data_IF_358574894818
#
_entry.id   IF_358574894818
#
_cell.length_a   1.000
_cell.length_b   1.000
_cell.length_c   1.000
_cell.angle_alpha   90.00
_cell.angle_beta   90.00
_cell.angle_gamma   90.00
#
_symmetry.space_group_name_H-M   'P 1'
#
loop_
_entity.id
_entity.type
_entity.pdbx_description
1 polymer ?
#
# COMPACT_ATOMS: atom_id res chain seq x y z
N UNK A 1 -42.94 12.18 -9.10
CA UNK A 1 -43.75 10.96 -10.54
C UNK A 1 -42.62 11.12 -11.35
N UNK A 2 -42.24 9.82 -11.55
CA UNK A 2 -41.02 9.67 -12.32
C UNK A 2 -41.65 9.47 -13.94
N UNK A 3 -40.80 10.04 -14.78
CA UNK A 3 -41.25 10.00 -16.53
C UNK A 3 -41.26 8.32 -17.10
N UNK A 4 -40.26 7.15 -16.33
CA UNK A 4 -40.18 5.97 -16.21
C UNK A 4 -41.31 4.98 -16.64
N UNK A 5 -42.37 5.62 -16.29
CA UNK A 5 -43.48 4.28 -15.82
C UNK A 5 -44.10 4.13 -17.38
N UNK A 6 -43.44 5.26 -17.81
CA UNK A 6 -44.75 5.62 -19.02
C UNK A 6 -43.76 6.12 -20.35
N UNK A 7 -42.70 5.19 -20.45
CA UNK A 7 -41.76 4.90 -21.20
C UNK A 7 -42.05 3.15 -22.07
N UNK A 8 -42.32 3.58 -23.62
CA UNK A 8 -42.38 2.34 -24.38
C UNK A 8 -41.48 1.35 -23.64
N UNK A 9 -41.51 0.08 -23.72
CA UNK A 9 -40.51 -1.33 -23.22
C UNK A 9 -39.19 -1.11 -24.36
N UNK A 10 -39.47 -1.44 -25.81
CA UNK A 10 -38.60 -1.15 -26.76
C UNK A 10 -37.81 0.57 -26.25
N UNK A 11 -38.20 1.52 -25.91
CA UNK A 11 -37.45 2.64 -25.41
C UNK A 11 -36.57 2.32 -23.97
N UNK A 12 -36.97 1.69 -23.12
CA UNK A 12 -36.50 1.24 -21.69
C UNK A 12 -35.04 0.43 -22.37
N UNK A 13 -35.28 -0.53 -23.25
CA UNK A 13 -34.36 -1.65 -23.73
C UNK A 13 -33.08 -0.51 -24.42
N UNK A 14 -33.74 0.41 -25.07
CA UNK A 14 -32.42 1.14 -25.62
C UNK A 14 -31.81 1.94 -24.93
N UNK A 15 -32.69 2.22 -23.70
CA UNK A 15 -31.93 3.42 -23.00
C UNK A 15 -30.52 2.24 -21.90
N UNK A 16 -31.12 0.78 -21.78
CA UNK A 16 -30.63 0.15 -20.90
C UNK A 16 -29.40 -0.74 -21.87
N UNK A 17 -29.14 -0.90 -23.24
CA UNK A 17 -28.45 -1.01 -24.39
C UNK A 17 -27.30 -0.19 -23.98
N UNK A 18 -27.30 1.35 -23.64
CA UNK A 18 -26.48 2.48 -23.40
C UNK A 18 -26.11 2.59 -21.99
N UNK A 19 -26.53 1.66 -21.27
CA UNK A 19 -26.13 1.75 -20.01
C UNK A 19 -25.35 0.66 -19.68
N UNK A 20 -23.86 0.77 -18.74
CA UNK A 20 -22.84 -0.16 -18.31
C UNK A 20 -23.56 -1.35 -17.48
N UNK A 21 -23.76 -2.44 -17.90
CA UNK A 21 -24.40 -3.70 -16.95
C UNK A 21 -24.17 -3.36 -15.78
N UNK A 22 -23.42 -2.77 -14.85
CA UNK A 22 -22.73 -2.62 -13.42
C UNK A 22 -23.95 -1.26 -13.22
N UNK A 23 -24.42 -0.63 -13.96
CA UNK A 23 -25.77 0.62 -14.06
C UNK A 23 -27.09 0.00 -13.23
N UNK A 24 -27.30 -0.72 -14.93
CA UNK A 24 -28.56 -1.61 -15.28
C UNK A 24 -28.39 -2.44 -13.44
N UNK A 25 -27.45 -3.44 -13.12
CA UNK A 25 -27.47 -3.95 -11.67
C UNK A 25 -27.86 -3.12 -10.95
N UNK A 26 -27.30 -2.12 -10.51
CA UNK A 26 -27.01 -1.24 -9.16
C UNK A 26 -28.34 -0.21 -9.01
N UNK A 27 -28.54 0.32 -10.80
CA UNK A 27 -29.33 1.90 -10.30
C UNK A 27 -30.65 1.47 -10.99
N UNK A 28 -30.50 0.74 -12.52
CA UNK A 28 -31.78 0.92 -13.11
C UNK A 28 -32.63 0.05 -12.52
N UNK A 29 -32.71 -1.16 -12.19
CA UNK A 29 -33.34 -2.47 -11.87
C UNK A 29 -33.47 -1.63 -10.23
N UNK A 30 -33.26 -0.67 -9.90
CA UNK A 30 -33.84 -0.12 -8.41
C UNK A 30 -34.70 1.03 -8.60
N UNK A 31 -35.07 1.44 -9.38
CA UNK A 31 -35.71 2.22 -10.60
C UNK A 31 -37.36 1.89 -9.97
N UNK A 32 -37.76 0.79 -10.31
CA UNK A 32 -39.11 0.72 -9.85
C UNK A 32 -39.49 -0.65 -9.75
N UNK A 33 -40.60 -1.42 -9.28
CA UNK A 33 -40.73 -3.17 -9.42
C UNK A 33 -40.76 -3.40 -11.05
N UNK A 34 -41.66 -2.85 -11.69
CA UNK A 34 -41.45 -2.93 -13.33
C UNK A 34 -40.06 -3.66 -13.67
N UNK A 35 -39.21 -2.52 -13.88
CA UNK A 35 -37.77 -2.60 -14.25
C UNK A 35 -37.06 -3.49 -13.34
N UNK A 36 -37.18 -3.80 -11.86
CA UNK A 36 -36.94 -4.67 -11.44
C UNK A 36 -37.29 -5.94 -11.57
N UNK A 37 -38.79 -6.58 -12.13
CA UNK A 37 -39.14 -7.56 -12.93
C UNK A 37 -39.00 -7.86 -14.43
N UNK A 38 -38.39 -6.87 -15.00
CA UNK A 38 -37.92 -7.22 -16.66
C UNK A 38 -36.50 -7.16 -16.28
N UNK A 39 -35.48 -6.92 -15.51
CA UNK A 39 -34.23 -7.04 -16.01
C UNK A 39 -34.18 -8.26 -14.52
N UNK A 40 -34.33 -9.26 -14.44
CA UNK A 40 -34.08 -10.62 -13.45
C UNK A 40 -32.86 -10.79 -14.11
N UNK A 41 -32.68 -11.37 -15.43
CA UNK A 41 -31.76 -11.58 -15.75
C UNK A 41 -30.09 -11.81 -15.39
N UNK A 42 -29.48 -12.88 -15.21
CA UNK A 42 -27.72 -13.00 -14.68
C UNK A 42 -27.25 -11.80 -15.38
N UNK A 43 -27.18 -11.55 -16.85
CA UNK A 43 -26.74 -10.01 -17.28
C UNK A 43 -27.58 -8.79 -16.75
N UNK A 44 -28.23 -8.83 -16.15
CA UNK A 44 -28.56 -7.96 -15.43
C UNK A 44 -28.72 -7.77 -13.99
N UNK A 45 -27.92 -8.75 -13.32
CA UNK A 45 -28.18 -9.03 -11.98
C UNK A 45 -26.67 -9.27 -11.00
N UNK A 46 -25.89 -9.56 -12.12
CA UNK A 46 -24.25 -10.42 -11.55
C UNK A 46 -23.20 -8.83 -11.48
N UNK A 47 -22.56 -8.29 -10.62
CA UNK A 47 -21.77 -7.38 -10.22
C UNK A 47 -20.93 -7.77 -10.70
N UNK A 48 -19.85 -7.47 -11.96
CA UNK A 48 -18.35 -7.29 -11.60
C UNK A 48 -17.50 -6.92 -10.74
N UNK A 49 -17.19 -7.16 -9.76
CA UNK A 49 -16.12 -6.42 -9.05
C UNK A 49 -14.62 -6.02 -9.53
N UNK A 50 -14.20 -6.28 -11.14
CA UNK A 50 -13.11 -5.95 -11.86
C UNK A 50 -13.24 -5.02 -12.91
N UNK A 51 -14.75 -4.28 -12.89
CA UNK A 51 -15.17 -3.52 -13.99
C UNK A 51 -15.49 -2.33 -12.60
N UNK A 52 -14.88 -0.90 -13.09
CA UNK A 52 -15.02 0.17 -12.34
C UNK A 52 -17.32 0.81 -11.89
N UNK A 53 -16.62 1.37 -10.35
CA UNK A 53 -18.35 1.65 -9.73
C UNK A 53 -18.40 2.48 -10.98
N UNK A 54 -20.02 3.23 -11.36
CA UNK A 54 -20.09 4.20 -11.92
C UNK A 54 -20.21 5.28 -11.45
N UNK A 55 -19.62 6.10 -12.09
CA UNK A 55 -19.52 7.80 -11.31
C UNK A 55 -20.74 8.89 -10.41
N UNK A 56 -22.13 8.33 -10.68
CA UNK A 56 -23.18 8.94 -9.93
C UNK A 56 -23.23 7.80 -8.81
N UNK A 57 -22.66 6.34 -8.84
CA UNK A 57 -23.37 5.55 -7.70
C UNK A 57 -21.82 5.73 -6.71
N UNK A 58 -20.81 5.90 -7.08
CA UNK A 58 -19.64 6.17 -6.47
C UNK A 58 -19.66 7.68 -5.52
N UNK A 59 -20.24 8.57 -6.65
CA UNK A 59 -20.57 10.30 -5.82
C UNK A 59 -21.31 10.56 -4.36
N UNK A 60 -22.78 9.45 -5.15
CA UNK A 60 -23.59 9.41 -3.79
C UNK A 60 -23.33 9.12 -3.32
N UNK A 61 -22.48 7.82 -2.78
CA UNK A 61 -21.72 7.08 -1.42
C UNK A 61 -20.79 8.08 -0.78
N UNK A 62 -19.43 8.74 -1.56
CA UNK A 62 -18.62 9.28 -1.14
C UNK A 62 -18.87 11.01 -0.83
N UNK A 63 -19.26 11.16 -1.29
CA UNK A 63 -20.20 12.77 -1.03
C UNK A 63 -21.14 13.16 -0.05
N UNK A 64 -21.58 11.57 0.72
CA UNK A 64 -22.66 11.41 1.49
C UNK A 64 -21.80 12.18 2.90
N UNK A 65 -22.40 13.15 3.91
CA UNK A 65 -21.72 13.23 4.77
C UNK A 65 -20.90 12.41 5.96
N UNK A 66 -19.70 12.16 5.97
CA UNK A 66 -19.27 11.57 6.94
C UNK A 66 -19.14 9.96 6.35
N UNK A 67 -18.73 10.11 5.06
CA UNK A 67 -18.23 8.83 4.16
C UNK A 67 -16.74 8.72 4.39
N UNK A 68 -15.88 9.37 4.76
CA UNK A 68 -14.55 9.73 5.04
C UNK A 68 -14.50 9.01 6.83
N UNK A 69 -15.58 9.12 7.63
CA UNK A 69 -15.10 9.58 9.03
C UNK A 69 -14.28 8.03 9.53
N UNK A 70 -14.80 6.74 8.76
CA UNK A 70 -14.33 5.56 9.73
C UNK A 70 -13.18 5.30 8.71
N UNK A 71 -12.54 6.25 8.11
CA UNK A 71 -11.37 6.52 7.44
C UNK A 71 -10.05 6.90 7.92
N UNK A 72 -9.36 5.91 8.17
CA UNK A 72 -7.78 6.86 8.91
C UNK A 72 -6.92 7.91 7.48
N UNK A 73 -5.84 8.77 7.80
CA UNK A 73 -5.35 8.99 6.26
C UNK A 73 -4.75 8.40 5.50
N UNK A 74 -3.86 7.00 6.22
CA UNK A 74 -3.10 6.44 5.32
C UNK A 74 -4.49 5.62 3.97
N UNK A 75 -5.87 5.32 4.62
CA UNK A 75 -6.41 4.61 4.30
C UNK A 75 -7.56 5.49 3.28
N UNK A 76 -7.72 6.84 3.35
CA UNK A 76 -7.96 8.14 2.55
C UNK A 76 -7.45 7.87 1.35
N UNK A 77 -5.46 8.17 1.56
CA UNK A 77 -4.85 8.08 0.53
C UNK A 77 -4.63 6.76 -0.42
N UNK A 78 -4.87 5.91 0.00
CA UNK A 78 -5.14 4.41 -0.68
C UNK A 78 -6.45 4.71 -1.29
N UNK A 79 -7.73 4.87 -0.73
CA UNK A 79 -8.99 5.50 -1.58
C UNK A 79 -8.36 6.17 -3.07
N UNK A 80 -7.78 6.96 -3.02
CA UNK A 80 -7.40 8.30 -4.02
C UNK A 80 -6.71 7.18 -5.09
N UNK A 81 -5.79 6.17 -4.47
CA UNK A 81 -5.00 5.63 -5.16
C UNK A 81 -5.52 4.21 -6.05
N UNK A 82 -6.42 3.72 -5.46
CA UNK A 82 -7.40 3.13 -6.19
C UNK A 82 -8.31 3.09 -6.51
N UNK A 83 -8.87 4.25 -6.53
CA UNK A 83 -9.63 5.10 -7.83
C UNK A 83 -8.88 5.91 -8.69
N UNK A 84 -7.68 6.30 -8.71
CA UNK A 84 -6.43 6.18 -9.62
C UNK A 84 -6.18 4.90 -10.73
N UNK A 85 -6.26 3.87 -9.84
CA UNK A 85 -6.44 2.62 -10.67
C UNK A 85 -6.77 2.00 -11.20
N UNK A 86 -8.45 2.74 -10.78
CA UNK A 86 -9.47 2.43 -11.60
C UNK A 86 -9.63 2.83 -12.81
N UNK A 87 -9.05 3.99 -13.21
CA UNK A 87 -9.14 4.92 -14.52
C UNK A 87 -10.22 5.23 -14.81
N UNK A 88 -11.49 5.72 -13.96
CA UNK A 88 -12.01 6.19 -14.12
C UNK A 88 -12.35 7.63 -13.56
N UNK A 89 -11.60 8.98 -14.62
CA UNK A 89 -10.95 10.27 -13.81
C UNK A 89 -12.32 11.10 -13.01
N UNK A 90 -13.48 10.79 -13.40
CA UNK A 90 -14.50 11.08 -12.86
C UNK A 90 -15.12 10.67 -11.10
N UNK A 91 -14.11 9.36 -10.99
CA UNK A 91 -14.20 8.98 -9.93
C UNK A 91 -13.30 9.38 -8.91
N UNK A 92 -12.36 9.79 -9.36
CA UNK A 92 -11.12 10.61 -8.83
C UNK A 92 -11.51 11.64 -8.31
N UNK A 93 -11.56 12.83 -9.13
CA UNK A 93 -12.34 13.98 -8.63
C UNK A 93 -13.10 13.90 -7.85
N UNK A 94 -14.32 12.85 -7.49
CA UNK A 94 -15.02 12.82 -6.39
C UNK A 94 -14.36 12.30 -5.33
N UNK A 95 -13.49 11.16 -5.30
CA UNK A 95 -12.75 10.95 -3.94
C UNK A 95 -11.97 12.12 -3.58
N UNK A 96 -11.18 12.91 -4.58
CA UNK A 96 -10.07 13.92 -3.87
C UNK A 96 -11.15 14.75 -3.25
N UNK A 97 -12.05 15.50 -3.77
CA UNK A 97 -13.14 16.47 -3.03
C UNK A 97 -13.94 15.84 -1.28
N UNK A 98 -14.11 14.68 -1.64
CA UNK A 98 -14.90 13.49 -0.71
C UNK A 98 -13.64 13.65 0.58
N UNK A 99 -12.56 13.08 0.56
CA UNK A 99 -11.19 12.85 0.85
C UNK A 99 -10.84 14.17 1.53
N UNK A 100 -10.31 14.92 1.00
CA UNK A 100 -9.88 16.57 1.17
C UNK A 100 -8.27 16.45 1.63
N UNK A 101 -7.89 15.66 0.66
CA UNK A 101 -6.20 15.91 0.72
C UNK A 101 -5.59 15.72 -0.79
N UNK A 102 -4.57 16.55 -0.75
CA UNK A 102 -3.72 16.43 -1.78
C UNK A 102 -3.51 15.57 -2.72
N UNK A 103 -3.67 15.34 -3.88
CA UNK A 103 -3.12 14.32 -4.50
C UNK A 103 -1.85 13.49 -4.30
N UNK A 104 -2.09 12.94 -4.02
CA UNK A 104 -0.70 11.47 -3.59
C UNK A 104 -0.22 11.50 -4.88
N UNK A 105 1.37 11.19 -4.77
CA UNK A 105 2.28 10.80 -5.62
C UNK A 105 2.06 9.42 -6.15
N UNK A 106 1.73 8.30 -5.17
CA UNK A 106 2.09 7.16 -5.11
C UNK A 106 -0.02 6.64 -6.13
N UNK A 107 -1.14 7.92 -6.32
CA UNK A 107 -1.20 7.61 -7.32
C UNK A 107 -1.13 7.67 -8.20
N UNK A 108 -0.51 7.86 -8.97
CA UNK A 108 0.03 8.26 -10.01
C UNK A 108 0.75 7.20 -10.41
N UNK A 109 1.75 6.45 -9.29
CA UNK A 109 1.90 5.18 -9.57
C UNK A 109 1.08 3.69 -9.44
N UNK A 110 -0.14 3.87 -8.96
CA UNK A 110 -1.34 3.34 -8.86
C UNK A 110 -2.20 3.04 -10.21
N UNK A 111 -2.08 4.27 -10.99
CA UNK A 111 -2.48 4.30 -12.28
C UNK A 111 -1.47 4.11 -13.61
N UNK A 112 -0.45 4.02 -13.25
CA UNK A 112 0.37 3.54 -13.81
C UNK A 112 0.52 1.97 -14.03
N UNK A 113 0.47 1.46 -12.77
CA UNK A 113 0.80 0.48 -12.66
C UNK A 113 -0.64 -0.76 -12.95
N UNK A 114 -1.91 -0.02 -13.48
CA UNK A 114 -3.15 -0.62 -13.64
C UNK A 114 -2.81 -0.30 -15.64
N UNK A 115 -2.14 0.75 -16.20
CA UNK A 115 -2.92 0.46 -17.20
C UNK A 115 -3.08 1.72 -17.63
N UNK A 116 -3.92 2.01 -17.00
CA UNK A 116 -4.61 3.87 -16.99
C UNK A 116 -3.57 5.05 -17.57
N UNK A 117 -3.62 5.01 -18.76
CA UNK A 117 -2.63 6.15 -19.54
C UNK A 117 -3.97 7.60 -18.79
N UNK A 118 -5.17 7.70 -19.29
CA UNK A 118 -5.94 8.20 -19.17
C UNK A 118 -5.77 9.38 -17.83
N UNK A 119 -5.81 8.17 -16.61
CA UNK A 119 -5.75 8.93 -15.30
C UNK A 119 -4.16 9.35 -15.10
N UNK A 120 -3.05 8.64 -15.59
CA UNK A 120 -1.45 9.05 -16.10
C UNK A 120 -1.80 10.49 -16.25
N UNK A 121 -2.40 10.51 -17.23
CA UNK A 121 -2.56 12.00 -17.89
C UNK A 121 -2.88 13.14 -17.06
N UNK A 122 -4.16 12.93 -16.82
CA UNK A 122 -5.16 13.57 -15.99
C UNK A 122 -4.15 13.98 -14.16
N UNK A 123 -3.81 13.10 -13.87
CA UNK A 123 -2.96 13.51 -12.51
C UNK A 123 -2.01 14.07 -12.81
N UNK A 124 -1.10 13.67 -14.07
CA UNK A 124 0.04 14.61 -14.54
C UNK A 124 -0.01 16.45 -14.64
N UNK A 125 -0.89 16.39 -15.14
CA UNK A 125 -1.61 17.95 -14.89
C UNK A 125 -2.09 18.70 -13.56
N UNK A 126 -2.28 18.06 -12.56
CA UNK A 126 -2.97 18.23 -11.27
C UNK A 126 -1.42 18.27 -10.17
N UNK A 127 -0.57 17.19 -10.10
CA UNK A 127 0.48 16.86 -9.14
C UNK A 127 1.17 17.95 -9.66
N UNK A 128 1.07 19.01 -8.05
CA UNK A 128 2.21 20.18 -8.73
C UNK A 128 3.81 19.86 -8.69
N UNK A 129 3.98 20.03 -10.36
CA UNK A 129 5.73 20.43 -10.31
C UNK A 129 5.81 21.67 -9.19
N UNK A 130 5.88 21.56 -8.20
CA UNK A 130 6.33 22.46 -7.45
C UNK A 130 7.86 23.49 -8.01
N UNK A 131 7.86 24.43 -8.72
CA UNK A 131 9.06 25.22 -9.13
C UNK A 131 9.74 25.31 -7.88
N UNK A 132 11.15 23.94 -7.57
CA UNK A 132 12.26 25.02 -6.21
C UNK A 132 12.76 23.61 -6.40
N UNK A 133 12.61 22.67 -7.06
CA UNK A 133 13.79 21.85 -7.14
C UNK A 133 13.45 20.38 -8.28
N UNK A 134 14.92 20.39 -9.36
CA UNK A 134 14.19 19.63 -10.24
C UNK A 134 14.25 18.24 -9.86
N UNK A 135 14.45 17.98 -8.67
CA UNK A 135 14.33 16.70 -7.96
C UNK A 135 12.39 15.79 -8.32
N UNK A 136 11.90 16.26 -7.23
CA UNK A 136 10.58 16.18 -7.19
C UNK A 136 9.50 15.58 -8.95
N UNK A 137 9.68 16.56 -8.86
CA UNK A 137 8.52 15.93 -10.75
C UNK A 137 9.67 15.04 -11.43
N UNK A 138 10.84 14.49 -11.37
CA UNK A 138 11.52 13.49 -11.57
C UNK A 138 11.03 12.39 -10.89
N UNK A 139 11.10 12.53 -9.60
CA UNK A 139 10.51 11.57 -8.79
C UNK A 139 9.72 10.74 -8.74
N UNK A 140 8.55 11.52 -9.29
CA UNK A 140 7.18 10.95 -9.46
C UNK A 140 6.80 10.39 -10.99
N UNK A 141 7.77 10.49 -11.75
CA UNK A 141 7.45 10.67 -13.03
C UNK A 141 8.24 8.77 -13.08
N UNK A 142 9.37 9.26 -12.34
CA UNK A 142 10.46 8.15 -12.40
C UNK A 142 9.82 6.79 -11.75
N UNK A 143 8.97 6.71 -10.43
CA UNK A 143 8.48 6.16 -9.53
C UNK A 143 6.50 5.07 -10.54
N UNK A 144 6.53 6.16 -11.52
CA UNK A 144 5.50 5.81 -12.25
C UNK A 144 6.38 4.92 -13.67
N UNK A 145 6.92 5.83 -14.09
CA UNK A 145 7.61 4.55 -15.37
C UNK A 145 8.10 3.16 -14.70
N UNK A 146 8.66 2.80 -13.63
CA UNK A 146 8.76 1.96 -12.63
C UNK A 146 7.63 1.14 -12.49
N UNK A 147 6.38 1.44 -12.20
CA UNK A 147 5.17 0.71 -11.90
C UNK A 147 4.42 0.18 -13.06
N UNK A 148 5.04 1.31 -14.28
CA UNK A 148 4.05 0.97 -15.78
C UNK A 148 4.79 -0.12 -16.04
N UNK A 149 6.14 -0.35 -15.80
CA UNK A 149 7.31 -1.30 -16.43
C UNK A 149 7.19 -2.92 -15.60
N UNK A 150 6.75 -2.68 -14.06
CA UNK A 150 6.76 -3.63 -13.47
C UNK A 150 5.42 -4.91 -13.76
N UNK A 151 4.02 -3.65 -14.00
CA UNK A 151 3.10 -4.53 -14.63
C UNK A 151 3.00 -4.49 -16.21
N UNK A 152 3.85 -4.42 -16.93
CA UNK A 152 3.96 -4.32 -18.16
C UNK A 152 3.21 -3.93 -19.22
N UNK A 153 3.15 -2.11 -18.94
CA UNK A 153 2.10 -1.44 -19.50
C UNK A 153 3.21 -1.04 -20.29
N UNK A 154 3.88 -1.21 -21.78
CA UNK A 154 4.59 -0.59 -22.67
C UNK A 154 3.82 0.57 -23.42
N UNK A 155 2.46 1.49 -23.51
CA UNK A 155 2.21 2.60 -24.39
C UNK A 155 2.62 3.68 -23.19
N UNK A 156 2.31 3.45 -22.04
CA UNK A 156 2.86 3.97 -20.49
C UNK A 156 4.36 4.42 -20.55
N UNK A 157 4.91 3.87 -20.47
CA UNK A 157 6.08 3.46 -20.74
C UNK A 157 6.66 5.05 -21.90
N UNK A 158 6.32 3.93 -23.48
CA UNK A 158 6.32 5.29 -24.28
C UNK A 158 5.66 6.69 -24.29
N UNK A 159 4.74 6.51 -23.54
CA UNK A 159 3.91 7.87 -23.45
C UNK A 159 5.30 8.73 -22.23
N UNK A 160 5.53 8.25 -21.32
CA UNK A 160 6.72 8.93 -19.78
C UNK A 160 7.62 9.31 -20.86
N UNK A 161 8.72 8.54 -21.61
CA UNK A 161 9.58 8.61 -22.45
C UNK A 161 9.84 9.47 -23.41
N UNK A 162 8.61 10.17 -23.75
CA UNK A 162 8.44 10.78 -25.20
C UNK A 162 8.21 12.40 -24.68
N UNK A 163 7.61 12.38 -23.40
CA UNK A 163 6.88 13.59 -22.77
C UNK A 163 8.21 14.09 -21.26
N UNK A 164 9.06 13.21 -21.30
CA UNK A 164 10.12 13.45 -20.05
C UNK A 164 11.58 12.40 -20.57
N UNK A 165 12.49 13.54 -20.46
CA UNK A 165 13.68 12.78 -20.55
C UNK A 165 14.65 12.40 -19.22
N UNK A 166 14.19 11.19 -19.06
CA UNK A 166 15.03 10.43 -17.42
C UNK A 166 16.42 10.53 -17.22
N UNK A 167 16.99 10.46 -16.05
CA UNK A 167 18.38 9.98 -16.51
C UNK A 167 18.13 8.74 -16.46
N UNK A 168 19.60 8.19 -17.60
CA UNK A 168 19.91 6.92 -17.37
C UNK A 168 19.66 6.17 -16.60
N UNK A 169 20.07 5.84 -15.25
CA UNK A 169 19.60 5.30 -14.20
C UNK A 169 18.15 4.85 -14.13
N UNK A 170 17.60 5.87 -13.76
CA UNK A 170 15.63 5.65 -13.92
C UNK A 170 15.34 4.84 -15.11
N UNK A 171 16.01 4.96 -16.45
CA UNK A 171 15.60 3.67 -17.55
C UNK A 171 16.35 2.42 -17.24
N UNK A 172 17.21 2.23 -16.33
CA UNK A 172 17.80 1.12 -15.94
C UNK A 172 17.08 0.17 -14.46
N UNK A 173 16.44 1.15 -13.89
CA UNK A 173 15.54 0.75 -12.70
C UNK A 173 14.45 0.58 -13.19
N UNK A 174 13.47 0.95 -14.23
CA UNK A 174 12.61 0.65 -14.85
C UNK A 174 12.85 -0.60 -15.96
N UNK A 175 13.63 -0.66 -16.33
CA UNK A 175 14.26 -2.10 -17.06
C UNK A 175 13.70 -3.42 -15.83
N UNK A 176 14.72 -3.20 -15.00
CA UNK A 176 14.93 -3.98 -13.38
C UNK A 176 13.43 -4.20 -12.92
N UNK A 177 12.32 -3.23 -13.21
CA UNK A 177 11.28 -3.28 -12.38
C UNK A 177 10.13 -4.27 -13.34
N UNK A 178 10.14 -4.08 -15.00
CA UNK A 178 9.79 -4.94 -15.96
C UNK A 178 10.49 -6.47 -15.78
N UNK A 179 11.61 -6.54 -15.40
CA UNK A 179 12.03 -8.01 -14.97
C UNK A 179 11.45 -8.81 -13.73
N UNK A 180 11.37 -8.06 -12.42
CA UNK A 180 11.00 -7.93 -11.38
C UNK A 180 9.07 -8.70 -11.74
N UNK A 181 8.76 -7.76 -12.93
CA UNK A 181 7.14 -8.08 -13.32
C UNK A 181 6.95 -9.45 -14.17
N UNK A 182 8.29 -9.94 -14.91
CA UNK A 182 8.50 -10.58 -15.74
C UNK A 182 8.03 -10.51 -16.92
N UNK A 183 8.14 -9.18 -17.34
CA UNK A 183 7.73 -8.29 -18.75
C UNK A 183 9.65 -8.13 -19.32
N UNK A 184 10.04 -9.31 -20.24
CA UNK A 184 11.11 -9.34 -20.54
C UNK A 184 11.08 -8.64 -21.68
N UNK A 185 10.49 -8.58 -22.64
CA UNK A 185 10.58 -7.91 -23.85
C UNK A 185 10.40 -6.27 -24.10
N UNK A 186 9.71 -5.93 -22.68
CA UNK A 186 9.42 -4.70 -22.28
C UNK A 186 10.73 -4.49 -21.38
N UNK A 187 11.63 -5.03 -20.84
CA UNK A 187 12.92 -5.06 -20.23
C UNK A 187 14.02 -4.49 -21.34
N UNK A 188 13.85 -5.50 -21.95
CA UNK A 188 14.78 -5.58 -23.05
C UNK A 188 14.60 -4.15 -24.50
N UNK A 189 13.61 -4.27 -24.86
CA UNK A 189 12.96 -2.40 -25.04
C UNK A 189 13.29 -1.25 -24.36
N UNK A 190 13.68 -1.37 -23.23
CA UNK A 190 14.38 -0.19 -22.27
C UNK A 190 16.07 -0.25 -22.03
N UNK A 191 16.24 -1.16 -22.21
CA UNK A 191 17.68 -1.65 -22.11
C UNK A 191 18.56 -1.14 -23.32
N UNK A 192 17.86 -1.40 -24.76
CA UNK A 192 18.31 -0.80 -25.64
C UNK A 192 18.52 0.41 -26.40
N UNK A 193 17.79 1.18 -24.94
CA UNK A 193 18.06 3.03 -24.84
C UNK A 193 18.85 3.19 -23.69
N UNK A 194 19.16 2.64 -22.93
CA UNK A 194 19.59 2.82 -21.38
C UNK A 194 20.67 1.90 -21.18
N UNK A 195 20.99 0.27 -21.70
CA UNK A 195 21.78 -0.45 -21.47
C UNK A 195 22.92 -0.21 -21.22
N UNK A 196 23.52 1.26 -22.31
CA UNK A 196 24.75 1.58 -22.28
C UNK A 196 25.57 1.64 -20.52
N UNK A 197 24.28 2.26 -19.81
CA UNK A 197 24.46 2.43 -18.41
C UNK A 197 25.18 1.47 -17.51
N UNK A 198 24.47 0.08 -18.29
CA UNK A 198 25.24 -1.28 -17.54
C UNK A 198 26.39 -1.64 -17.93
N UNK A 199 26.69 -1.25 -19.18
CA UNK A 199 27.95 -1.68 -19.41
C UNK A 199 29.25 -0.56 -19.16
N UNK A 200 28.93 0.85 -18.93
CA UNK A 200 29.53 1.65 -18.14
C UNK A 200 29.72 1.43 -16.29
N UNK A 201 28.91 0.89 -15.96
CA UNK A 201 28.92 1.09 -14.60
C UNK A 201 28.38 -0.71 -14.03
N UNK A 202 29.10 -2.04 -14.21
CA UNK A 202 28.37 -3.09 -14.60
C UNK A 202 28.42 -4.00 -12.48
N UNK A 203 29.45 -3.05 -11.84
CA UNK A 203 29.45 -3.12 -10.63
C UNK A 203 28.08 -3.03 -9.77
N UNK A 204 27.50 -1.77 -10.43
CA UNK A 204 26.18 -1.43 -9.59
C UNK A 204 24.89 -1.70 -10.19
N UNK A 205 25.05 -1.97 -11.85
CA UNK A 205 23.63 -2.37 -12.53
C UNK A 205 23.21 -3.68 -12.90
N UNK A 206 24.57 -4.43 -12.70
CA UNK A 206 24.54 -5.51 -13.08
C UNK A 206 23.43 -6.67 -12.27
N UNK A 207 24.24 -6.49 -10.57
CA UNK A 207 23.29 -7.52 -9.32
C UNK A 207 22.12 -6.66 -9.16
N UNK A 208 21.67 -5.70 -9.61
CA UNK A 208 20.31 -5.17 -9.23
C UNK A 208 19.58 -6.17 -10.01
N UNK A 209 19.76 -6.14 -11.23
CA UNK A 209 18.80 -7.05 -12.47
C UNK A 209 19.39 -7.98 -12.66
N UNK A 210 19.80 -8.64 -12.02
CA UNK A 210 19.90 -10.16 -11.95
C UNK A 210 19.18 -10.41 -10.57
N UNK A 211 19.21 -9.52 -9.61
CA UNK A 211 17.98 -9.85 -8.61
C UNK A 211 16.43 -9.70 -8.80
N UNK A 212 16.23 -8.60 -9.54
CA UNK A 212 15.13 -8.37 -10.31
C UNK A 212 14.54 -9.34 -11.20
N UNK A 213 15.62 -10.41 -11.74
CA UNK A 213 15.22 -11.64 -12.73
C UNK A 213 14.68 -12.64 -11.81
N UNK A 214 15.34 -12.85 -10.98
CA UNK A 214 15.08 -13.96 -10.16
C UNK A 214 13.60 -13.68 -8.87
N UNK A 215 13.34 -12.72 -9.46
CA UNK A 215 11.95 -12.06 -7.91
C UNK A 215 11.00 -12.54 -9.49
N UNK A 216 11.36 -11.94 -10.97
CA UNK A 216 9.63 -12.15 -11.61
C UNK A 216 10.13 -12.99 -13.07
N UNK A 217 11.07 -13.20 -13.12
CA UNK A 217 11.33 -14.20 -14.22
C UNK A 217 11.57 -15.77 -14.25
N UNK A 218 11.24 -16.92 -14.97
CA UNK A 218 11.45 -18.08 -14.71
C UNK A 218 12.74 -18.46 -14.73
N UNK A 219 13.09 -19.44 -14.70
CA UNK A 219 14.36 -20.37 -14.16
C UNK A 219 15.42 -20.57 -15.74
N UNK A 220 14.43 -20.31 -16.96
CA UNK A 220 14.96 -20.86 -18.39
C UNK A 220 15.55 -19.39 -19.03
N UNK A 221 14.85 -18.30 -18.46
CA UNK A 221 14.96 -17.19 -19.23
C UNK A 221 16.34 -16.70 -18.17
N UNK A 222 16.58 -16.59 -17.71
CA UNK A 222 17.73 -16.57 -16.18
C UNK A 222 18.86 -17.00 -16.97
N UNK A 223 18.58 -18.78 -17.15
CA UNK A 223 19.57 -19.06 -17.61
C UNK A 223 20.20 -18.93 -18.80
N UNK A 224 19.38 -18.53 -19.76
CA UNK A 224 19.32 -18.17 -21.48
C UNK A 224 20.37 -16.53 -21.47
N UNK A 225 20.09 -15.68 -20.08
CA UNK A 225 21.07 -14.51 -20.16
C UNK A 225 22.26 -14.97 -19.42
N UNK A 226 22.13 -16.19 -18.64
CA UNK A 226 23.71 -16.20 -17.72
C UNK A 226 24.46 -16.69 -18.37
N UNK A 227 24.31 -17.28 -19.51
CA UNK A 227 24.83 -18.32 -20.97
C UNK A 227 25.75 -17.35 -21.60
N UNK A 228 25.23 -16.29 -21.70
CA UNK A 228 26.08 -14.96 -22.55
C UNK A 228 27.19 -14.73 -21.36
N UNK A 229 28.08 -13.67 -22.08
CA UNK A 229 29.37 -12.67 -21.16
C UNK A 229 29.12 -12.02 -20.23
N UNK A 230 27.91 -12.50 -19.53
CA UNK A 230 27.86 -12.27 -18.49
C UNK A 230 28.11 -13.18 -16.78
N UNK A 231 28.64 -14.36 -17.42
CA UNK A 231 29.04 -15.39 -16.55
C UNK A 231 30.36 -15.62 -15.85
N UNK A 232 31.27 -14.73 -15.94
CA UNK A 232 32.60 -14.73 -14.86
C UNK A 232 31.94 -13.46 -13.61
N UNK A 233 30.83 -12.57 -14.25
CA UNK A 233 30.75 -11.28 -13.41
C UNK A 233 29.32 -11.86 -12.60
N UNK A 234 28.70 -12.73 -12.86
CA UNK A 234 27.56 -13.13 -12.55
C UNK A 234 27.76 -13.72 -11.43
N UNK A 235 28.99 -14.93 -11.39
CA UNK A 235 29.21 -15.30 -10.14
C UNK A 235 29.28 -14.19 -9.11
N UNK A 236 30.87 -13.66 -9.48
CA UNK A 236 31.23 -12.50 -8.05
C UNK A 236 30.11 -11.73 -7.63
N UNK A 237 29.53 -10.96 -8.55
CA UNK A 237 28.09 -10.35 -8.15
C UNK A 237 26.98 -11.41 -7.27
N UNK A 238 26.91 -12.18 -7.30
CA UNK A 238 25.99 -13.00 -6.16
C UNK A 238 26.69 -13.09 -4.93
N UNK A 239 27.62 -13.13 -5.03
CA UNK A 239 28.57 -13.74 -3.75
C UNK A 239 28.33 -12.18 -3.36
N UNK A 240 28.88 -11.08 -3.43
CA UNK A 240 28.48 -9.96 -2.87
C UNK A 240 26.95 -9.61 -2.27
N UNK A 241 25.77 -10.07 -3.08
CA UNK A 241 24.31 -10.13 -2.93
C UNK A 241 23.62 -11.54 -2.48
N UNK A 242 24.45 -11.92 -1.74
CA UNK A 242 23.80 -13.97 -1.60
C UNK A 242 22.39 -13.07 -1.26
N UNK A 243 22.48 -12.82 0.43
CA UNK A 243 21.43 -12.96 0.72
C UNK A 243 19.93 -12.20 0.15
N UNK A 244 20.13 -11.14 -0.76
CA UNK A 244 19.34 -10.55 -1.52
C UNK A 244 18.90 -11.02 -2.72
N UNK A 245 19.41 -12.02 -3.48
CA UNK A 245 19.26 -13.25 -4.22
C UNK A 245 19.02 -14.27 -3.88
N UNK A 246 19.22 -14.52 -2.75
CA UNK A 246 18.05 -15.95 -1.98
C UNK A 246 16.56 -14.98 -1.25
N UNK A 247 16.54 -14.08 -1.31
CA UNK A 247 15.11 -13.69 -0.91
C UNK A 247 14.12 -12.96 -2.01
N UNK A 248 14.94 -13.26 -3.02
CA UNK A 248 14.10 -12.82 -3.86
C UNK A 248 13.45 -14.34 -4.79
N UNK A 249 14.42 -15.38 -4.72
CA UNK A 249 14.49 -15.95 -5.19
C UNK A 249 13.15 -17.29 -4.55
N UNK A 250 13.16 -17.34 -3.45
CA UNK A 250 12.39 -17.76 -2.37
C UNK A 250 11.28 -16.89 -2.34
N UNK A 251 10.92 -15.51 -2.08
CA UNK A 251 10.16 -15.32 -2.10
C UNK A 251 9.48 -14.64 -3.69
N UNK A 252 9.67 -15.50 -4.82
CA UNK A 252 9.26 -15.18 -6.16
C UNK A 252 8.09 -15.80 -6.26
N UNK A 253 6.80 -15.01 -7.13
CA UNK A 253 5.69 -15.60 -7.42
C UNK A 253 5.42 -16.61 -8.32
N UNK A 254 6.36 -16.87 -9.04
CA UNK A 254 6.44 -17.73 -10.55
C UNK A 254 7.18 -19.54 -9.51
N UNK A 255 6.35 -20.50 -10.05
CA UNK A 255 6.21 -21.75 -9.19
C UNK A 255 7.52 -22.58 -9.05
N UNK A 256 8.37 -22.17 -10.42
CA UNK A 256 9.81 -22.46 -9.84
C UNK A 256 10.67 -21.97 -8.83
N UNK A 257 9.83 -21.06 -8.15
CA UNK A 257 10.90 -20.51 -6.92
C UNK A 257 12.25 -21.47 -6.52
N UNK A 258 11.59 -22.67 -6.11
CA UNK A 258 12.34 -23.77 -5.73
C UNK A 258 13.70 -24.33 -6.24
N UNK A 259 13.68 -24.12 -7.41
CA UNK A 259 14.48 -24.64 -8.47
C UNK A 259 15.23 -23.35 -9.13
N UNK A 260 14.74 -21.86 -8.43
CA UNK A 260 15.72 -21.23 -8.84
C UNK A 260 16.94 -20.67 -7.48
N UNK A 261 16.17 -21.67 -6.15
CA UNK A 261 16.56 -21.47 -4.95
C UNK A 261 17.97 -22.70 -4.91
N UNK A 262 17.52 -23.51 -5.64
CA UNK A 262 18.09 -25.04 -5.75
C UNK A 262 19.70 -24.87 -7.39
N UNK A 263 19.26 -23.54 -7.53
CA UNK A 263 20.36 -23.23 -8.74
C UNK A 263 21.52 -22.56 -8.40
N UNK A 264 21.18 -21.74 -7.31
CA UNK A 264 21.58 -20.60 -6.06
C UNK A 264 22.96 -21.55 -5.11
N UNK A 265 22.10 -22.85 -4.82
CA UNK A 265 22.72 -23.61 -3.87
C UNK A 265 23.76 -24.28 -4.53
N UNK A 266 23.85 -24.38 -5.72
CA UNK A 266 25.33 -25.31 -5.88
C UNK A 266 26.19 -24.82 -5.66
N UNK A 267 26.61 -23.52 -5.14
CA UNK A 267 27.83 -22.76 -4.08
C UNK A 267 28.22 -23.01 -2.99
N UNK A 268 27.34 -23.66 -2.26
CA UNK A 268 27.14 -23.89 -0.61
C UNK A 268 27.31 -23.00 0.13
N UNK A 269 25.71 -22.59 0.30
CA UNK A 269 25.58 -21.37 1.54
C UNK A 269 24.39 -22.09 2.20
N UNK A 270 24.51 -21.71 3.52
CA UNK A 270 23.80 -21.95 4.06
C UNK A 270 22.85 -21.09 5.41
N UNK A 271 22.40 -19.90 5.01
CA UNK A 271 21.51 -19.08 5.82
C UNK A 271 20.91 -18.63 4.43
N UNK A 272 19.65 -18.66 4.87
CA UNK A 272 18.60 -18.01 3.83
C UNK A 272 17.90 -16.81 4.72
N UNK A 273 17.94 -16.10 4.05
CA UNK A 273 16.76 -14.58 4.76
C UNK A 273 15.04 -15.26 4.44
N UNK A 274 14.47 -15.76 5.09
CA UNK A 274 13.00 -16.21 5.12
C UNK A 274 12.03 -15.47 5.06
N UNK A 275 12.43 -14.15 5.59
CA UNK A 275 11.89 -12.71 5.96
C UNK A 275 10.22 -12.32 4.54
N UNK A 276 11.07 -12.73 3.56
CA UNK A 276 9.98 -12.22 2.19
C UNK A 276 9.26 -13.29 2.01
N UNK A 277 9.75 -14.47 2.40
CA UNK A 277 8.73 -16.03 2.83
C UNK A 277 7.62 -15.79 3.89
N UNK A 278 8.10 -15.44 4.64
CA UNK A 278 6.87 -15.19 5.65
C UNK A 278 5.89 -14.04 5.72
N UNK A 279 6.46 -13.08 4.82
CA UNK A 279 5.50 -11.97 4.50
C UNK A 279 4.81 -12.13 2.91
N UNK A 280 5.03 -13.71 2.63
CA UNK A 280 3.68 -13.82 1.51
C UNK A 280 2.74 -13.81 1.70
N UNK A 281 1.81 -13.38 1.17
CA UNK A 281 0.42 -12.97 0.77
C UNK A 281 -0.46 -14.75 0.88
N UNK A 282 -0.31 -15.67 0.57
CA UNK A 282 -0.82 -16.58 0.59
C UNK A 282 0.08 -17.41 1.90
N UNK A 283 -0.73 -17.47 3.31
CA UNK A 283 -0.35 -18.20 4.31
C UNK A 283 -0.02 -19.59 4.42
N UNK A 284 -0.86 -20.29 3.53
CA UNK A 284 -0.14 -21.98 3.06
C UNK A 284 0.58 -22.17 2.19
N UNK A 285 1.04 -21.15 1.07
CA UNK A 285 2.36 -21.02 0.44
C UNK A 285 3.18 -20.79 1.12
N UNK A 286 3.38 -19.67 2.18
CA UNK A 286 4.28 -19.06 3.24
C UNK A 286 4.29 -20.38 3.83
N UNK A 287 3.79 -21.04 4.64
CA UNK A 287 4.16 -22.22 5.50
C UNK A 287 4.77 -23.04 4.73
N UNK A 288 4.35 -23.92 3.26
CA UNK A 288 4.72 -24.47 2.60
C UNK A 288 6.39 -23.92 2.33
N UNK A 289 6.74 -22.88 1.79
CA UNK A 289 8.30 -22.62 1.59
C UNK A 289 9.33 -22.27 2.57
N UNK A 290 8.49 -22.42 3.77
CA UNK A 290 9.48 -22.02 5.30
C UNK A 290 9.94 -23.80 5.80
N UNK A 291 8.57 -24.97 5.38
CA UNK A 291 9.03 -26.34 5.60
C UNK A 291 10.13 -26.43 4.72
N UNK A 292 10.01 -26.42 3.34
CA UNK A 292 11.14 -26.65 2.31
C UNK A 292 12.55 -26.01 2.96
N UNK A 293 12.41 -24.64 3.20
CA UNK A 293 13.59 -24.44 3.75
C UNK A 293 14.47 -24.42 5.13
N UNK A 294 13.63 -24.76 6.10
CA UNK A 294 13.91 -25.84 7.21
C UNK A 294 14.53 -27.22 6.71
N UNK A 295 13.83 -28.06 6.32
CA UNK A 295 14.17 -29.21 5.75
C UNK A 295 15.40 -29.34 4.81
N UNK A 296 16.20 -28.51 4.74
CA UNK A 296 17.81 -27.69 4.11
C UNK A 296 18.31 -26.74 4.93
N UNK A 297 18.34 -27.08 6.25
CA UNK A 297 19.05 -26.58 7.16
C UNK A 297 18.54 -24.72 7.45
N UNK A 298 18.30 -24.03 6.72
CA UNK A 298 17.78 -22.94 6.94
C UNK A 298 17.13 -22.63 8.31
N UNK A 299 17.95 -21.82 9.33
CA UNK A 299 17.49 -21.45 10.53
C UNK A 299 16.96 -20.34 10.79
N UNK A 300 15.85 -20.29 10.79
CA UNK A 300 15.43 -19.31 11.62
C UNK A 300 15.23 -18.09 12.58
N UNK A 301 15.72 -16.73 12.48
CA UNK A 301 15.73 -16.09 13.88
C UNK A 301 14.48 -15.13 13.74
N UNK A 302 14.58 -14.29 14.56
CA UNK A 302 13.28 -13.18 14.67
C UNK A 302 13.09 -12.10 13.71
N UNK A 303 13.57 -11.79 12.69
CA UNK A 303 13.19 -11.11 11.75
C UNK A 303 12.58 -12.15 10.72
N UNK A 304 12.35 -13.37 10.76
CA UNK A 304 11.28 -14.00 10.00
C UNK A 304 9.66 -14.08 10.69
N UNK A 305 10.18 -13.73 12.30
CA UNK A 305 8.91 -13.56 12.86
C UNK A 305 8.21 -12.70 12.62
N UNK A 306 8.68 -11.62 13.34
CA UNK A 306 8.64 -10.11 12.76
C UNK A 306 8.02 -9.89 11.28
N UNK A 307 8.45 -10.50 10.08
CA UNK A 307 7.62 -10.36 8.55
C UNK A 307 6.52 -11.00 8.65
N UNK A 308 6.44 -12.11 9.42
CA UNK A 308 5.24 -13.16 9.58
C UNK A 308 3.98 -12.25 10.50
N UNK A 309 4.68 -11.86 11.95
CA UNK A 309 3.67 -10.82 12.17
C UNK A 309 2.96 -9.34 11.73
N UNK A 310 3.85 -8.69 10.85
CA UNK A 310 3.79 -7.49 10.00
C UNK A 310 3.15 -8.36 8.82
N UNK A 311 3.23 -9.09 8.72
CA UNK A 311 2.16 -9.43 7.10
C UNK A 311 0.66 -9.81 7.84
N UNK A 312 1.36 -10.29 9.25
CA UNK A 312 -0.43 -10.90 9.12
C UNK A 312 -0.25 -12.22 9.01
N UNK A 313 0.03 -13.13 8.91
CA UNK A 313 0.47 -14.07 8.28
C UNK A 313 0.07 -15.38 9.14
N UNK A 314 -0.67 -15.84 9.35
CA UNK A 314 -1.06 -16.46 10.76
C UNK A 314 -0.89 -18.11 10.79
N UNK A 315 -0.31 -18.46 9.51
CA UNK A 315 0.06 -19.99 8.92
C UNK A 315 1.47 -20.28 9.25
N UNK A 316 2.35 -19.05 8.76
CA UNK A 316 3.51 -18.98 9.01
C UNK A 316 3.96 -18.69 10.29
N UNK A 317 3.31 -17.55 11.01
CA UNK A 317 3.49 -17.05 12.75
C UNK A 317 3.28 -18.34 13.43
N UNK A 318 2.51 -19.10 13.43
CA UNK A 318 2.19 -20.48 13.95
C UNK A 318 3.54 -21.35 14.13
N UNK A 319 3.85 -21.30 12.75
CA UNK A 319 5.09 -22.80 12.62
C UNK A 319 6.00 -22.00 13.03
N UNK A 320 6.49 -21.04 13.08
CA UNK A 320 7.94 -20.13 13.29
C UNK A 320 7.68 -19.98 14.93
N UNK A 321 6.70 -19.82 15.86
CA UNK A 321 6.64 -19.41 17.01
C UNK A 321 7.05 -21.15 17.62
N UNK A 322 6.37 -22.46 16.78
CA UNK A 322 7.32 -23.91 17.15
C UNK A 322 8.36 -23.95 17.17
N UNK A 323 9.27 -22.81 16.38
CA UNK A 323 10.63 -23.41 16.07
C UNK A 323 11.82 -22.23 16.29
N UNK A 324 11.52 -21.05 16.48
CA UNK A 324 12.30 -19.97 16.84
C UNK A 324 12.14 -20.07 18.50
N UNK A 325 13.01 -20.28 19.56
CA UNK A 325 13.12 -20.35 20.78
C UNK A 325 12.90 -18.97 21.25
N UNK A 326 12.09 -18.49 22.23
CA UNK A 326 11.48 -17.32 22.76
C UNK A 326 12.39 -16.64 22.96
N UNK A 327 12.19 -15.37 22.47
CA UNK A 327 13.44 -14.15 23.06
C UNK A 327 12.46 -12.76 23.90
N UNK A 328 12.92 -12.10 24.82
CA UNK A 328 12.21 -10.83 25.12
C UNK A 328 11.89 -9.81 24.00
N UNK A 329 12.06 -10.10 22.78
CA UNK A 329 12.42 -8.97 21.67
C UNK A 329 10.58 -8.91 21.30
N UNK A 330 10.27 -7.40 21.44
CA UNK A 330 9.09 -6.37 21.23
C UNK A 330 8.90 -6.17 19.88
N UNK A 331 9.51 -6.33 19.08
CA UNK A 331 9.65 -5.71 17.56
C UNK A 331 8.60 -6.76 16.82
N UNK A 332 8.26 -7.68 17.20
CA UNK A 332 6.89 -8.93 16.48
C UNK A 332 5.49 -8.21 16.69
N UNK A 333 5.75 -8.35 18.46
CA UNK A 333 4.41 -7.57 18.94
C UNK A 333 3.79 -6.38 17.85
N UNK A 334 4.89 -5.40 17.93
CA UNK A 334 4.54 -3.43 17.19
C UNK A 334 4.51 -3.78 16.20
N UNK A 335 5.39 -5.28 15.34
CA UNK A 335 4.92 -5.27 13.72
C UNK A 335 3.03 -5.52 13.52
N UNK A 336 2.87 -6.27 14.24
CA UNK A 336 1.47 -7.07 14.51
C UNK A 336 0.66 -5.74 14.38
N UNK A 337 0.82 -5.16 15.52
CA UNK A 337 0.22 -3.31 16.08
C UNK A 337 -0.25 -2.95 14.80
N UNK A 338 1.34 -2.15 14.60
CA UNK A 338 1.32 -1.75 13.36
C UNK A 338 0.47 -2.03 12.08
N UNK A 339 0.18 -3.46 11.64
CA UNK A 339 -0.46 -4.23 10.69
C UNK A 339 -1.81 -4.16 10.84
N UNK A 340 -2.67 -3.97 12.22
CA UNK A 340 -3.70 -4.08 12.67
C UNK A 340 -4.11 -5.46 12.97
N UNK A 341 -3.09 -6.69 13.14
CA UNK A 341 -3.18 -8.14 13.12
C UNK A 341 -3.52 -8.58 14.21
N UNK A 342 -4.95 -8.25 14.90
CA UNK A 342 -5.16 -8.57 16.05
C UNK A 342 -5.08 -10.38 16.37
N UNK A 343 -5.59 -10.85 15.54
CA UNK A 343 -5.03 -12.33 15.79
C UNK A 343 -3.83 -13.04 15.91
N UNK A 344 -2.59 -12.25 14.76
CA UNK A 344 -1.50 -12.65 15.04
C UNK A 344 -1.03 -11.91 16.47
N UNK A 345 -1.18 -10.92 16.87
CA UNK A 345 -0.98 -10.67 18.38
C UNK A 345 -1.53 -10.99 19.23
N UNK A 346 -3.09 -12.02 19.20
CA UNK A 346 -3.34 -13.06 20.18
C UNK A 346 -2.54 -14.26 20.15
N UNK A 347 -1.69 -14.95 19.07
CA UNK A 347 -0.84 -15.56 19.13
C UNK A 347 0.77 -15.49 19.54
N UNK A 348 0.91 -13.76 19.31
CA UNK A 348 2.25 -13.81 20.30
C UNK A 348 1.99 -13.75 21.84
N UNK A 349 0.96 -13.06 22.21
CA UNK A 349 0.92 -12.72 23.63
C UNK A 349 0.54 -14.38 24.12
N UNK A 350 -0.48 -15.52 23.50
CA UNK A 350 -0.25 -16.84 23.98
C UNK A 350 1.10 -17.45 24.48
N UNK A 351 1.76 -17.31 23.13
CA UNK A 351 3.30 -17.98 22.86
C UNK A 351 4.01 -17.21 23.75
N UNK A 352 3.68 -16.18 25.09
CA UNK A 352 4.60 -15.88 26.35
C UNK A 352 5.34 -14.61 25.96
N UNK A 353 4.75 -13.77 24.53
CA UNK A 353 6.16 -12.97 23.77
C UNK A 353 5.70 -11.64 24.75
N UNK A 354 7.21 -10.65 24.84
CA UNK A 354 6.98 -9.63 25.72
C UNK A 354 5.79 -8.65 24.77
N UNK A 355 4.59 -8.18 25.70
CA UNK A 355 3.97 -7.54 24.82
C UNK A 355 4.56 -5.68 24.88
N UNK A 356 4.89 -5.38 25.55
CA UNK A 356 5.56 -3.78 25.72
C UNK A 356 3.89 -3.05 25.76
N UNK A 357 2.89 -3.36 26.35
CA UNK A 357 1.39 -2.88 26.08
C UNK A 357 1.82 -1.34 26.06
N UNK A 358 2.58 -0.45 26.89
CA UNK A 358 2.45 0.75 25.99
C UNK A 358 2.92 1.71 24.52
N UNK A 359 4.20 0.72 24.08
CA UNK A 359 4.83 0.88 23.45
C UNK A 359 3.71 -0.07 21.70
N UNK A 360 3.56 -1.03 22.39
CA UNK A 360 2.41 -1.88 21.31
C UNK A 360 1.18 -1.02 21.05
N UNK A 361 0.38 -0.31 22.44
CA UNK A 361 -0.81 0.48 22.16
C UNK A 361 -0.41 1.87 21.08
N UNK A 362 0.54 2.45 21.48
CA UNK A 362 1.15 3.70 20.76
C UNK A 362 1.07 3.44 18.95
N UNK A 363 1.95 1.80 18.83
CA UNK A 363 2.04 1.67 17.13
C UNK A 363 0.66 1.69 16.42
N UNK A 364 -0.06 0.56 17.52
CA UNK A 364 -1.68 0.76 16.80
C UNK A 364 -2.66 1.59 16.47
N UNK A 365 -1.75 2.72 17.24
CA UNK A 365 -2.82 4.03 17.50
C UNK A 365 -1.98 4.90 16.64
N UNK A 366 -0.44 5.03 15.88
CA UNK A 366 0.22 5.73 14.44
C UNK A 366 -0.57 5.42 13.79
N UNK A 367 -1.07 3.88 13.44
CA UNK A 367 -1.23 2.80 12.40
C UNK A 367 -3.26 3.21 12.36
N UNK A 368 -3.79 3.80 13.79
CA UNK A 368 -5.48 4.34 13.50
C UNK A 368 -5.85 2.62 14.11
N UNK A 369 -5.39 1.78 14.61
CA UNK A 369 -6.11 0.43 14.68
C UNK A 369 -6.65 0.71 15.70
N UNK A 370 -7.77 1.31 15.64
CA UNK A 370 -8.95 0.91 17.25
C UNK A 370 -8.93 -0.32 18.00
N UNK A 371 -9.48 -1.19 16.86
CA UNK A 371 -9.66 -3.16 17.53
C UNK A 371 -8.72 -3.68 18.21
N UNK A 372 -7.01 -3.07 17.85
CA UNK A 372 -6.25 -2.78 18.58
C UNK A 372 -5.66 -3.10 19.59
N UNK A 373 -5.70 -1.53 20.32
CA UNK A 373 -5.67 -0.48 20.92
C UNK A 373 -6.76 -0.62 22.10
N UNK A 374 -8.35 -0.77 21.74
CA UNK A 374 -9.39 -1.55 22.48
C UNK A 374 -8.93 -2.81 23.28
N UNK A 375 -8.45 -4.01 22.23
CA UNK A 375 -7.85 -5.33 23.03
C UNK A 375 -6.88 -5.06 24.01
N UNK A 376 -5.71 -4.10 23.61
CA UNK A 376 -4.65 -4.22 24.61
C UNK A 376 -5.05 -3.26 25.90
N UNK A 377 -6.33 -2.29 25.95
CA UNK A 377 -6.57 -2.15 27.33
C UNK A 377 -7.08 -3.22 28.27
N UNK A 378 -8.42 -3.72 27.32
CA UNK A 378 -9.21 -4.83 27.71
C UNK A 378 -8.38 -6.20 28.35
N UNK A 379 -7.20 -6.52 27.56
CA UNK A 379 -6.33 -7.82 28.22
C UNK A 379 -5.30 -7.41 29.03
N UNK A 380 -4.68 -6.05 28.98
CA UNK A 380 -3.65 -5.56 29.84
C UNK A 380 -3.89 -4.77 31.06
N UNK A 381 -5.10 -4.15 30.58
CA UNK A 381 -5.12 -3.06 31.93
C UNK A 381 -4.78 -1.18 31.14
N UNK A 382 -6.04 -0.67 31.50
CA UNK A 382 -5.30 0.72 31.12
C UNK A 382 -3.93 1.30 31.61
N UNK A 383 -3.77 0.85 33.03
CA UNK A 383 -2.58 1.03 33.61
C UNK A 383 -1.32 0.77 33.19
N UNK A 384 -1.49 -0.52 32.46
CA UNK A 384 -0.18 -0.83 31.47
C UNK A 384 0.03 -0.19 29.83
N UNK A 385 -1.40 0.07 29.29
CA UNK A 385 -1.24 0.82 28.59
C UNK A 385 -0.67 2.17 28.20
N UNK A 386 -1.06 3.07 29.44
CA UNK A 386 -1.01 4.15 29.74
C UNK A 386 -1.95 5.20 28.70
N UNK A 387 -2.93 5.68 29.38
CA UNK A 387 -3.69 6.40 28.34
C UNK A 387 -3.19 7.58 28.71
N UNK A 388 -1.92 8.36 28.10
CA UNK A 388 -1.55 9.42 27.73
C UNK A 388 -1.67 10.63 27.11
N UNK A 389 -1.05 11.71 26.69
CA UNK A 389 -1.15 12.55 25.81
C UNK A 389 -0.12 11.95 24.69
N UNK A 390 0.64 10.93 24.31
CA UNK A 390 1.76 10.52 23.55
C UNK A 390 0.23 9.56 22.57
N UNK A 391 -0.58 8.44 23.48
CA UNK A 391 -1.54 7.58 22.87
C UNK A 391 -2.61 8.61 21.86
N UNK A 392 -2.95 9.86 22.31
CA UNK A 392 -3.79 10.48 21.90
C UNK A 392 -3.35 11.46 20.35
N UNK A 393 -1.62 11.80 20.49
CA UNK A 393 -1.69 12.65 19.47
C UNK A 393 -0.88 11.04 18.77
N UNK A 394 -0.56 10.29 18.61
CA UNK A 394 -0.48 8.97 18.03
C UNK A 394 -1.96 8.58 17.07
N UNK A 395 -3.09 8.57 18.37
CA UNK A 395 -4.18 8.75 16.89
C UNK A 395 -4.28 9.64 16.41
N UNK A 396 -4.06 11.15 16.57
CA UNK A 396 -4.17 11.79 15.51
C UNK A 396 -3.49 11.83 14.26
N UNK A 397 -2.51 11.53 14.46
CA UNK A 397 -1.15 11.63 13.91
C UNK A 397 -1.93 10.08 12.32
N UNK A 398 -2.44 9.43 13.03
CA UNK A 398 -3.23 8.40 11.91
C UNK A 398 -4.41 8.87 11.30
N UNK A 399 -4.73 9.98 11.88
CA UNK A 399 -6.05 10.24 10.67
C UNK A 399 -7.08 9.46 11.27
N UNK A 400 -6.71 8.99 12.35
CA UNK A 400 -7.97 8.21 12.73
C UNK A 400 -9.41 8.82 13.82
N UNK A 401 -10.45 9.40 13.50
CA UNK A 401 -11.13 9.89 13.85
C UNK A 401 -11.88 9.40 14.90
N UNK A 402 -12.51 7.90 15.15
CA UNK A 402 -13.30 6.93 15.63
C UNK A 402 -12.38 6.59 17.02
N UNK A 403 -10.92 6.51 16.56
CA UNK A 403 -9.67 6.19 17.52
C UNK A 403 -9.26 7.31 18.63
N UNK A 404 -9.50 8.28 18.11
CA UNK A 404 -9.47 9.77 19.22
C UNK A 404 -10.62 9.93 19.79
N UNK A 405 -11.77 9.70 19.13
CA UNK A 405 -13.00 9.20 20.06
C UNK A 405 -13.36 8.80 20.91
N UNK A 406 -12.97 7.55 20.59
CA UNK A 406 -12.90 6.24 21.66
C UNK A 406 -11.76 6.64 22.57
N UNK A 407 -10.55 7.79 22.49
CA UNK A 407 -9.60 7.89 23.96
C UNK A 407 -10.27 8.81 24.67
N UNK A 408 -10.86 9.76 23.99
CA UNK A 408 -11.48 10.91 24.96
C UNK A 408 -12.98 10.46 25.93
N UNK A 409 -13.35 9.43 25.28
CA UNK A 409 -14.57 8.94 26.06
C UNK A 409 -13.94 8.04 27.24
N UNK A 410 -12.76 7.92 27.03
CA UNK A 410 -12.01 7.10 28.00
C UNK A 410 -11.51 8.21 29.13
N UNK A 411 -11.62 9.26 29.01
CA UNK A 411 -10.72 10.32 29.53
C UNK A 411 -9.08 10.59 29.35
N UNK A 412 -8.63 10.15 28.26
CA UNK A 412 -7.40 10.17 27.56
C UNK A 412 -6.72 11.84 27.92
N UNK A 413 -6.16 11.98 28.41
CA UNK A 413 -5.80 13.56 28.15
C UNK A 413 -5.27 13.56 26.66
N UNK A 414 -5.07 14.96 26.90
CA UNK A 414 -5.09 15.80 25.07
C UNK A 414 -3.55 16.50 25.55
N UNK A 415 -3.39 16.82 27.07
CA UNK A 415 -2.32 17.83 26.84
C UNK A 415 -1.61 16.95 28.26
N UNK A 416 -0.69 16.85 28.94
CA UNK A 416 -0.17 16.50 30.46
C UNK A 416 0.24 17.69 31.03
N UNK A 417 -1.21 18.50 31.73
CA UNK A 417 -1.03 19.56 32.42
C UNK A 417 -0.04 19.31 33.79
N UNK A 418 1.28 19.26 33.57
CA UNK A 418 2.14 19.90 34.50
C UNK A 418 3.23 20.39 34.03
N UNK A 419 3.94 21.67 33.31
CA UNK A 419 5.18 22.44 33.15
C UNK A 419 5.63 22.24 31.57
N UNK A 420 5.16 21.73 30.97
CA UNK A 420 5.30 21.81 29.35
C UNK A 420 4.27 22.07 28.50
N UNK A 421 3.84 23.35 28.28
CA UNK A 421 2.77 24.00 28.12
C UNK A 421 2.53 24.14 26.65
N UNK A 422 3.03 23.39 25.68
CA UNK A 422 3.52 23.70 24.52
C UNK A 422 3.61 23.04 23.37
N UNK A 423 4.73 21.90 23.14
CA UNK A 423 5.24 20.76 22.34
C UNK A 423 4.33 20.05 21.63
N UNK A 424 3.29 19.62 22.61
CA UNK A 424 2.78 18.23 21.88
C UNK A 424 0.93 18.33 21.31
N UNK A 425 0.70 19.37 22.21
CA UNK A 425 -0.60 19.71 21.28
C UNK A 425 -0.76 20.24 20.00
N UNK A 426 0.54 21.24 19.55
CA UNK A 426 1.40 21.45 18.73
C UNK A 426 1.95 20.29 17.84
N UNK A 427 2.08 18.92 18.36
CA UNK A 427 2.09 17.48 17.19
C UNK A 427 1.56 17.18 16.60
N UNK A 428 -0.16 17.38 17.30
CA UNK A 428 -1.01 16.64 16.90
C UNK A 428 -2.04 17.63 15.12
N UNK A 429 -1.39 19.03 15.93
CA UNK A 429 -1.81 19.74 15.01
C UNK A 429 -1.08 19.92 13.34
N UNK A 430 0.09 19.70 14.15
CA UNK A 430 1.30 19.88 12.98
C UNK A 430 1.80 18.40 12.25
N UNK A 431 1.26 17.37 12.39
CA UNK A 431 1.05 16.34 12.06
C UNK A 431 -0.47 16.21 11.23
N UNK A 432 -1.75 17.14 11.76
CA UNK A 432 -2.54 17.39 10.70
C UNK A 432 -2.06 18.21 9.73
N UNK A 433 -1.42 19.18 9.66
CA UNK A 433 -1.30 20.20 9.26
C UNK A 433 -0.25 19.88 8.01
N UNK A 434 0.96 18.98 8.38
CA UNK A 434 2.11 18.64 7.54
C UNK A 434 1.60 17.90 6.42
N UNK A 435 0.33 17.16 7.12
CA UNK A 435 0.25 16.05 6.09
C UNK A 435 -1.34 17.17 5.27
N UNK A 436 -1.47 18.47 5.11
CA UNK A 436 -2.96 18.66 4.86
C UNK A 436 -4.08 18.16 4.92
N UNK A 437 -4.05 17.45 6.16
CA UNK A 437 -5.64 16.65 6.51
C UNK A 437 -6.83 17.29 7.22
N UNK A 438 -7.06 17.87 6.26
CA UNK A 438 -8.49 18.97 6.80
C UNK A 438 -9.80 18.25 7.69
N UNK A 439 -9.88 16.86 7.54
CA UNK A 439 -10.66 15.75 8.14
C UNK A 439 -10.23 15.39 9.63
N UNK A 440 -9.31 15.42 10.00
CA UNK A 440 -8.04 15.21 11.18
C UNK A 440 -8.63 16.65 11.81
N UNK A 441 -8.16 18.06 11.17
CA UNK A 441 -7.86 19.15 11.59
C UNK A 441 -9.68 19.51 12.38
N UNK A 442 -10.22 19.47 11.36
CA UNK A 442 -11.86 19.83 11.96
C UNK A 442 -12.19 18.63 13.07
N UNK A 443 -11.87 17.63 13.28
CA UNK A 443 -12.18 16.78 14.25
C UNK A 443 -11.42 17.29 15.43
N UNK A 444 -10.22 17.69 15.50
CA UNK A 444 -8.91 18.12 16.99
C UNK A 444 -9.77 19.53 17.19
N UNK A 445 -10.48 20.23 16.13
CA UNK A 445 -11.18 21.06 16.27
C UNK A 445 -12.75 21.00 17.07
N UNK A 446 -13.38 19.77 17.06
CA UNK A 446 -14.66 19.48 17.70
C UNK A 446 -14.34 18.77 18.44
N UNK A 447 -13.46 17.89 18.89
CA UNK A 447 -12.90 17.58 20.45
C UNK A 447 -12.57 18.57 21.48
N UNK A 448 -12.32 19.66 21.23
CA UNK A 448 -12.07 20.95 21.69
C UNK A 448 -10.50 20.88 22.26
N UNK A 449 -9.60 20.61 21.38
CA UNK A 449 -8.14 20.65 21.35
C UNK A 449 -8.22 22.16 21.13
N UNK A 450 -7.21 22.90 21.80
CA UNK A 450 -6.79 24.30 21.56
C UNK A 450 -5.45 24.88 21.06
N UNK A 451 -5.69 25.38 19.65
CA UNK A 451 -5.15 25.98 18.61
C UNK A 451 -3.11 26.30 19.36
N UNK A 452 -2.22 25.73 18.50
CA UNK A 452 -0.96 25.90 19.02
C UNK A 452 -1.03 27.06 18.50
N UNK A 453 0.29 27.90 18.54
CA UNK A 453 1.05 28.84 18.12
C UNK A 453 1.61 28.59 16.84
N UNK A 454 1.03 28.71 15.69
CA UNK A 454 1.97 28.54 14.32
C UNK A 454 2.48 29.88 13.79
N UNK A 455 3.90 29.73 13.81
CA UNK A 455 4.44 30.74 12.73
C UNK A 455 4.38 29.80 11.54
N UNK A 456 4.22 30.56 10.61
CA UNK A 456 4.55 29.73 8.91
C UNK A 456 3.32 29.10 8.19
N UNK A 457 3.75 28.82 7.17
CA UNK A 457 2.42 28.10 5.94
C UNK A 457 1.18 27.36 6.78
N UNK A 458 1.67 26.91 7.71
CA UNK A 458 0.84 26.04 8.85
C UNK A 458 -0.42 27.13 9.05
N UNK A 459 -0.32 28.42 9.55
CA UNK A 459 -1.62 28.95 10.49
C UNK A 459 -2.44 29.62 8.65
N UNK A 460 -1.92 29.35 7.73
CA UNK A 460 -2.69 29.85 6.36
C UNK A 460 -3.44 28.66 6.30
N UNK A 461 -3.27 27.77 6.28
CA UNK A 461 -4.45 26.97 6.52
C UNK A 461 -5.29 26.59 8.00
N UNK A 462 -5.12 27.31 8.75
CA UNK A 462 -5.72 27.76 9.81
C UNK A 462 -6.96 28.33 9.67
N UNK A 463 -6.37 29.50 8.67
CA UNK A 463 -7.35 30.43 8.33
C UNK A 463 -8.33 30.03 7.65
N UNK A 464 -8.02 28.86 6.60
CA UNK A 464 -8.71 28.74 5.60
C UNK A 464 -10.69 27.74 6.86
N UNK A 465 -9.79 26.76 7.87
CA UNK A 465 -10.49 26.34 8.37
C UNK A 465 -10.96 26.93 9.27
N UNK A 466 -10.88 28.74 9.55
CA UNK A 466 -11.89 29.23 10.43
C UNK A 466 -12.94 30.01 9.79
N UNK A 467 -12.78 29.54 7.85
CA UNK A 467 -13.76 30.28 7.47
C UNK A 467 -15.11 29.58 6.53
N UNK A 468 -14.92 28.06 6.97
CA UNK A 468 -15.58 27.49 6.61
C UNK A 468 -16.31 26.13 8.16
#
# INVERSE_FOLDING_TARGET
MGVFPQLPPELIELIVRRLHPIEVATSFRLVNMAAATQFRGPEHSVIRLSQPVPPHAFAAHWLAPGATRGLTYKQRKQLLCLTAASGVVANLEVAMRAVGLPLPPEAFEAAAASGSLAACQWLRERIPSHHSSEGQGSQLLGAGIQAAARAGHRPICEWLLRSWQPPASTGVEAAGAAMAGGHLELADWLLERFGWLVRSQPHQWQPFLIVSMLEGCDLAALECRAEGDYNHHLRFHLLVFKDKALAAAAGSPTPDWAAKVEWLQLEGWLQYPAERVAALPDGAEALTRLIWLRGRGCRFNQDVVLSAARAGNLAALRYLLAVVLRHLDVRPVEAACRGGHLTALRVLHAAGWGMGAWHAARCAAEAGHLHVVAWLVEALGEQAVQLDAWLFAAAAESGSVELMAWLRERGCPWDESALRRRAEADRAFAAACRNADLATLRCLRRLGVPWGSFRGRAGLAVTSVSAA
#
